data_IF_796536378296
#
_entry.id   IF_796536378296
#
_cell.length_a   1.000
_cell.length_b   1.000
_cell.length_c   1.000
_cell.angle_alpha   90.00
_cell.angle_beta   90.00
_cell.angle_gamma   90.00
#
_symmetry.space_group_name_H-M   'P 1'
#
loop_
_entity.id
_entity.type
_entity.pdbx_description
1 polymer ?
#
# COMPACT_ATOMS: atom_id res chain seq x y z
N UNK A 1 15.84 30.60 -1.64
CA UNK A 1 16.79 29.93 -1.50
C UNK A 1 16.34 29.77 -0.29
N UNK A 2 15.35 28.32 0.25
CA UNK A 2 15.10 27.70 1.19
C UNK A 2 15.85 26.69 1.66
N UNK A 3 16.27 27.07 3.17
CA UNK A 3 16.94 25.88 3.94
C UNK A 3 15.77 25.57 4.64
N UNK A 4 15.57 23.96 4.14
CA UNK A 4 14.98 23.29 4.90
C UNK A 4 15.11 22.67 5.83
N UNK A 5 14.70 23.19 7.35
CA UNK A 5 15.44 22.49 8.82
C UNK A 5 15.00 21.00 8.69
N UNK A 6 16.36 20.42 8.34
CA UNK A 6 16.42 18.76 8.53
C UNK A 6 15.90 18.58 10.40
N UNK A 7 14.47 18.18 10.28
CA UNK A 7 13.99 17.93 11.22
C UNK A 7 14.35 16.76 11.25
N UNK A 8 15.57 15.94 12.24
CA UNK A 8 16.07 14.77 12.45
C UNK A 8 15.00 13.98 13.25
N UNK A 9 14.13 13.16 12.42
CA UNK A 9 13.31 11.93 13.40
C UNK A 9 13.93 11.58 14.54
N UNK A 10 12.96 11.63 15.66
CA UNK A 10 12.60 10.54 16.51
C UNK A 10 12.74 9.56 16.65
N UNK A 11 13.46 9.10 17.36
CA UNK A 11 14.15 7.74 17.39
C UNK A 11 12.18 7.26 18.11
N UNK A 12 11.45 6.65 17.23
CA UNK A 12 10.13 5.95 17.45
C UNK A 12 9.61 6.66 16.60
N UNK A 13 9.64 7.38 15.68
CA UNK A 13 8.71 7.84 14.21
C UNK A 13 8.48 7.09 13.21
N UNK A 14 9.01 5.79 13.23
CA UNK A 14 9.45 5.13 11.68
C UNK A 14 8.37 3.65 12.05
N UNK A 15 7.50 3.72 12.57
CA UNK A 15 6.44 2.36 12.12
C UNK A 15 5.35 2.85 11.61
N UNK A 16 5.41 3.23 10.31
CA UNK A 16 4.39 3.03 9.26
C UNK A 16 3.55 1.57 9.35
N UNK A 17 2.59 1.39 10.82
CA UNK A 17 2.12 0.47 11.32
C UNK A 17 1.40 -0.35 9.96
N UNK A 18 1.16 0.10 9.24
CA UNK A 18 0.43 -0.88 8.04
C UNK A 18 1.72 -1.14 7.49
N UNK A 19 2.63 -1.21 7.23
CA UNK A 19 3.23 -1.71 6.29
C UNK A 19 4.81 -2.88 6.71
N UNK A 20 4.61 -3.32 8.06
CA UNK A 20 5.04 -3.65 8.81
C UNK A 20 4.94 -5.21 8.53
N UNK A 21 3.50 -5.17 8.27
CA UNK A 21 3.13 -6.90 7.87
C UNK A 21 3.14 -7.18 6.31
N UNK A 22 3.47 -6.30 5.63
CA UNK A 22 3.91 -6.95 4.26
C UNK A 22 5.09 -7.18 3.95
N UNK A 23 6.55 -7.51 4.94
CA UNK A 23 7.57 -7.88 5.39
C UNK A 23 7.56 -8.74 5.91
N UNK A 24 6.67 -8.87 7.19
CA UNK A 24 6.83 -10.32 8.32
C UNK A 24 6.76 -11.65 7.69
N UNK A 25 8.06 -12.34 7.63
CA UNK A 25 8.29 -13.54 7.17
C UNK A 25 6.45 -14.59 7.44
N UNK A 26 6.85 -15.36 6.51
CA UNK A 26 5.62 -16.42 6.48
C UNK A 26 5.26 -17.59 7.43
N UNK A 27 5.18 -17.12 8.65
CA UNK A 27 4.95 -17.79 9.85
C UNK A 27 3.61 -17.38 10.82
N UNK A 28 2.36 -17.03 10.06
CA UNK A 28 1.24 -16.71 10.48
C UNK A 28 0.38 -18.02 9.95
N UNK A 29 -0.41 -18.74 11.19
CA UNK A 29 -0.88 -20.00 11.12
C UNK A 29 -2.48 -19.61 10.16
N UNK A 30 -1.89 -20.87 9.06
CA UNK A 30 -3.07 -20.35 7.97
C UNK A 30 -4.69 -20.66 8.70
N UNK A 31 -4.72 -21.26 9.51
CA UNK A 31 -5.47 -21.22 10.01
C UNK A 31 -6.78 -19.76 10.50
N UNK A 32 -5.86 -19.07 10.80
CA UNK A 32 -6.30 -17.71 10.94
C UNK A 32 -7.03 -16.93 9.57
N UNK A 33 -6.29 -17.37 8.10
CA UNK A 33 -6.34 -16.59 7.24
C UNK A 33 -8.23 -17.12 6.41
N UNK A 34 -8.25 -18.42 6.66
CA UNK A 34 -10.15 -19.07 6.52
C UNK A 34 -10.74 -17.84 7.15
N UNK A 35 -10.83 -18.44 8.47
CA UNK A 35 -11.44 -17.74 9.46
C UNK A 35 -11.78 -16.06 8.85
N UNK A 36 -10.81 -15.46 8.79
CA UNK A 36 -10.97 -13.78 8.14
C UNK A 36 -11.77 -14.03 7.08
N UNK A 37 -11.46 -14.93 5.96
CA UNK A 37 -12.03 -14.68 4.48
C UNK A 37 -13.84 -15.03 4.95
N UNK A 38 -14.05 -15.77 6.04
CA UNK A 38 -15.36 -16.71 5.91
C UNK A 38 -15.73 -15.21 6.94
N UNK A 39 -15.61 -14.15 7.22
CA UNK A 39 -15.87 -13.31 8.44
C UNK A 39 -16.13 -11.84 7.53
N UNK A 40 -14.98 -11.64 6.68
CA UNK A 40 -15.47 -10.54 5.24
C UNK A 40 -16.37 -11.19 4.57
N UNK A 41 -16.81 -12.40 4.36
CA UNK A 41 -17.70 -12.25 3.32
C UNK A 41 -19.33 -12.64 3.69
N UNK A 42 -19.20 -12.92 5.20
CA UNK A 42 -20.81 -13.21 5.77
C UNK A 42 -21.43 -11.63 6.48
N UNK A 43 -20.19 -10.64 6.16
CA UNK A 43 -20.89 -9.38 6.35
C UNK A 43 -21.73 -9.09 5.53
N UNK A 44 -23.02 -8.60 6.27
CA UNK A 44 -24.37 -7.69 5.31
C UNK A 44 -23.41 -6.37 5.38
N UNK A 45 -23.06 -5.36 5.91
CA UNK A 45 -22.48 -4.49 5.90
C UNK A 45 -20.82 -4.42 6.70
N UNK A 46 -19.90 -3.41 5.89
CA UNK A 46 -18.99 -3.11 5.73
C UNK A 46 -18.21 -1.82 5.91
N UNK A 47 -17.66 -1.35 7.36
CA UNK A 47 -17.08 -0.53 8.10
C UNK A 47 -15.68 -0.61 8.19
N UNK A 48 -15.51 0.44 9.12
CA UNK A 48 -13.71 0.97 8.67
C UNK A 48 -13.39 -0.06 9.45
N UNK A 49 -13.96 -1.57 10.83
CA UNK A 49 -12.66 -2.20 10.79
C UNK A 49 -12.72 -3.68 9.74
N UNK A 50 -13.64 -3.91 9.39
CA UNK A 50 -13.61 -4.44 7.99
C UNK A 50 -13.22 -4.22 6.91
N UNK A 51 -12.39 -3.03 6.20
CA UNK A 51 -11.72 -2.21 5.39
C UNK A 51 -9.99 -2.64 6.16
N UNK A 52 -9.96 -2.17 7.35
CA UNK A 52 -8.76 -2.33 7.93
C UNK A 52 -8.18 -3.85 8.05
N UNK A 53 -9.45 -4.86 8.02
CA UNK A 53 -8.93 -5.77 8.43
C UNK A 53 -8.73 -6.53 7.05
N UNK A 54 -9.36 -6.60 6.29
CA UNK A 54 -9.00 -6.81 4.62
C UNK A 54 -7.51 -6.07 4.02
N UNK A 55 -7.24 -4.89 4.16
CA UNK A 55 -6.41 -4.35 4.05
C UNK A 55 -5.05 -4.80 4.48
N UNK A 56 -4.89 -5.04 5.75
CA UNK A 56 -3.76 -5.75 6.49
C UNK A 56 -3.73 -7.06 5.71
N UNK A 57 -4.54 -8.15 5.61
CA UNK A 57 -4.31 -9.62 4.90
C UNK A 57 -4.70 -9.25 3.50
N UNK A 58 -4.62 -8.37 2.56
CA UNK A 58 -4.72 -8.33 1.21
C UNK A 58 -3.91 -9.09 0.60
N UNK A 59 -2.41 -9.67 1.30
CA UNK A 59 -1.24 -9.93 0.81
C UNK A 59 -1.25 -11.54 0.77
N UNK A 60 -2.33 -12.23 1.65
CA UNK A 60 -2.83 -13.71 1.92
C UNK A 60 -3.67 -14.08 1.49
N UNK A 61 -4.68 -13.34 0.84
CA UNK A 61 -5.72 -13.71 -0.19
C UNK A 61 -5.51 -14.00 -1.42
N UNK A 62 -6.15 -15.21 -1.95
CA UNK A 62 -6.13 -15.49 -3.08
C UNK A 62 -6.98 -14.13 -4.16
N UNK A 63 -6.39 -14.42 -5.22
CA UNK A 63 -7.19 -13.34 -6.64
C UNK A 63 -8.32 -13.68 -6.50
N UNK A 64 -9.36 -14.50 -6.61
CA UNK A 64 -10.45 -14.64 -6.56
C UNK A 64 -11.29 -14.55 -5.15
N UNK A 65 -10.76 -14.28 -4.49
CA UNK A 65 -11.44 -13.54 -3.18
C UNK A 65 -11.19 -12.07 -2.80
N UNK A 66 -10.50 -11.47 -3.65
CA UNK A 66 -10.10 -9.85 -3.35
C UNK A 66 -10.22 -9.65 -4.40
N UNK A 67 -10.73 -10.26 -5.86
CA UNK A 67 -11.72 -9.92 -7.10
C UNK A 67 -12.84 -9.56 -6.11
N UNK A 68 -13.71 -10.45 -5.73
CA UNK A 68 -14.75 -10.59 -5.26
C UNK A 68 -15.10 -9.90 -4.00
N UNK A 69 -14.14 -8.96 -3.13
CA UNK A 69 -13.96 -8.09 -2.27
C UNK A 69 -14.09 -6.48 -2.93
N UNK A 70 -13.61 -6.48 -3.99
CA UNK A 70 -13.37 -4.78 -4.60
C UNK A 70 -14.69 -4.09 -4.66
N UNK A 71 -15.83 -5.13 -5.25
CA UNK A 71 -16.68 -4.12 -5.11
C UNK A 71 -17.54 -3.55 -4.04
N UNK A 72 -17.18 -4.30 -2.61
CA UNK A 72 -17.79 -4.12 -1.57
C UNK A 72 -16.50 -2.91 -0.96
N UNK A 73 -15.72 -3.05 -0.33
CA UNK A 73 -14.63 -2.28 -0.42
C UNK A 73 -14.80 -0.96 -1.32
N UNK A 74 -15.00 -0.98 -2.33
CA UNK A 74 -15.40 0.55 -3.10
C UNK A 74 -16.48 1.31 -3.05
N UNK A 75 -17.28 0.15 -2.38
CA UNK A 75 -18.57 0.84 -2.37
C UNK A 75 -18.20 1.52 -0.65
N UNK A 76 -17.63 1.12 0.38
CA UNK A 76 -17.00 1.61 1.83
C UNK A 76 -15.90 2.47 1.26
N UNK A 77 -15.42 2.73 -0.08
CA UNK A 77 -14.47 4.00 -0.19
C UNK A 77 -15.11 5.12 -0.23
N UNK A 78 -16.58 4.78 -1.59
CA UNK A 78 -16.88 5.93 -1.97
C UNK A 78 -17.87 6.64 -0.78
N UNK A 79 -18.29 5.85 0.36
CA UNK A 79 -18.94 6.58 1.53
C UNK A 79 -17.84 7.57 2.75
N UNK A 80 -17.01 7.46 2.52
CA UNK A 80 -15.86 7.81 3.39
C UNK A 80 -14.88 8.58 2.63
N UNK A 81 -14.89 9.07 1.10
CA UNK A 81 -13.65 9.05 0.62
C UNK A 81 -13.86 11.13 0.65
N UNK A 82 -15.07 11.79 0.99
CA UNK A 82 -15.15 13.08 1.19
C UNK A 82 -14.65 13.64 2.68
N UNK A 83 -14.24 12.47 3.60
CA UNK A 83 -13.51 12.83 5.18
C UNK A 83 -12.10 12.49 4.81
N UNK A 84 -11.65 14.41 5.15
CA UNK A 84 -9.77 14.07 4.74
C UNK A 84 -9.22 13.39 5.84
N UNK A 85 -9.78 12.37 7.14
CA UNK A 85 -8.81 11.98 8.04
C UNK A 85 -8.82 10.13 7.22
N UNK A 86 -9.84 9.98 6.69
CA UNK A 86 -9.31 8.28 5.60
C UNK A 86 -8.45 8.64 4.23
N UNK A 87 -7.99 10.10 4.21
CA UNK A 87 -7.55 9.91 3.00
C UNK A 87 -5.97 8.92 2.99
N UNK A 88 -5.14 9.01 4.15
CA UNK A 88 -3.90 7.99 4.27
C UNK A 88 -4.26 6.92 4.29
N UNK A 89 -5.62 6.20 4.68
CA UNK A 89 -5.94 5.31 4.75
C UNK A 89 -6.50 4.36 3.33
N UNK A 90 -6.72 5.30 2.32
CA UNK A 90 -7.05 5.60 1.25
C UNK A 90 -6.31 4.84 0.39
N UNK A 91 -4.63 6.01 0.81
CA UNK A 91 -3.65 5.82 0.19
C UNK A 91 -2.90 4.48 -0.04
N UNK A 92 -3.20 4.45 1.12
CA UNK A 92 -2.31 2.81 1.56
C UNK A 92 -2.73 1.28 1.55
N UNK A 93 -4.11 1.59 1.18
CA UNK A 93 -5.25 0.29 0.60
C UNK A 93 -4.72 0.48 -1.01
N UNK A 94 -4.75 1.75 -1.60
CA UNK A 94 -4.37 1.04 -3.26
C UNK A 94 -3.15 1.23 -3.52
N UNK A 95 -2.07 1.51 -2.65
CA UNK A 95 -0.72 1.56 -2.67
C UNK A 95 -0.72 -0.28 -2.60
N UNK A 96 -1.46 -0.93 -1.36
CA UNK A 96 -1.38 -2.83 -0.75
C UNK A 96 -1.85 -3.15 -2.40
N UNK A 97 -2.98 -2.37 -2.99
CA UNK A 97 -3.65 -3.00 -3.94
C UNK A 97 -2.93 -3.16 -4.94
N UNK A 98 -2.00 -2.10 -5.70
CA UNK A 98 -1.31 -1.83 -6.50
C UNK A 98 -0.15 -3.30 -6.54
N UNK A 99 0.31 -3.20 -5.80
CA UNK A 99 1.40 -4.04 -5.14
C UNK A 99 1.23 -5.60 -5.49
N UNK A 100 -0.51 -6.05 -4.66
CA UNK A 100 -0.75 -7.37 -4.78
C UNK A 100 -1.27 -8.08 -6.65
N UNK A 101 -1.64 -6.25 -7.30
CA UNK A 101 -1.53 -7.12 -8.90
C UNK A 101 -0.59 -7.04 -9.11
N UNK A 102 0.64 -6.46 -8.54
CA UNK A 102 1.99 -6.65 -9.31
C UNK A 102 2.46 -7.86 -9.25
N UNK A 103 2.11 -8.25 -8.20
CA UNK A 103 2.77 -9.69 -7.07
C UNK A 103 2.15 -10.67 -7.97
N UNK A 104 0.94 -11.18 -8.49
CA UNK A 104 0.04 -12.07 -9.50
C UNK A 104 0.32 -11.40 -10.72
N UNK A 105 1.42 -11.02 -10.84
CA UNK A 105 1.70 -10.24 -12.73
C UNK A 105 -0.07 -9.68 -13.18
N UNK A 106 -0.48 -9.05 -13.05
CA UNK A 106 -1.98 -8.40 -13.41
C UNK A 106 -1.78 -6.98 -13.57
N UNK A 107 -0.87 -6.51 -14.54
CA UNK A 107 0.01 -5.01 -14.78
C UNK A 107 -1.13 -4.43 -15.56
N UNK A 108 -2.19 -4.74 -15.78
CA UNK A 108 -3.38 -3.67 -16.24
C UNK A 108 -4.37 -3.42 -14.86
N UNK A 109 -4.42 -4.13 -14.17
CA UNK A 109 -4.92 -4.28 -12.76
C UNK A 109 -4.29 -3.54 -12.01
N UNK A 110 -2.85 -3.59 -11.39
CA UNK A 110 -1.64 -2.47 -10.87
C UNK A 110 -1.36 -1.34 -11.63
N UNK A 111 -1.61 -1.00 -12.78
CA UNK A 111 -1.83 0.26 -13.26
C UNK A 111 -2.88 1.20 -13.44
N UNK A 112 -4.39 0.33 -13.04
CA UNK A 112 -5.37 0.95 -12.61
C UNK A 112 -5.39 1.59 -11.32
N UNK A 113 -5.24 0.89 -10.32
CA UNK A 113 -5.25 0.97 -9.21
C UNK A 113 -3.92 2.17 -8.86
N UNK A 114 -2.92 2.27 -9.17
CA UNK A 114 -1.34 2.83 -9.35
C UNK A 114 -2.29 4.31 -9.91
N UNK A 115 -3.12 4.59 -10.95
CA UNK A 115 -3.91 5.55 -11.30
C UNK A 115 -4.73 6.61 -10.19
N UNK A 116 -5.45 5.43 -9.04
CA UNK A 116 -6.06 5.95 -8.39
C UNK A 116 -5.16 6.79 -7.40
N UNK A 117 -4.50 6.12 -7.02
CA UNK A 117 -3.32 6.21 -6.14
C UNK A 117 -2.76 7.75 -6.73
N UNK A 118 -2.55 7.93 -7.88
CA UNK A 118 -1.25 9.44 -8.03
C UNK A 118 -1.96 10.41 -7.95
N UNK A 119 -3.56 10.00 -8.45
CA UNK A 119 -4.66 11.11 -8.41
C UNK A 119 -4.92 11.80 -6.79
N UNK A 120 -4.94 11.00 -5.70
CA UNK A 120 -4.93 10.95 -4.31
C UNK A 120 -3.49 11.47 -3.80
N UNK A 121 -2.64 11.18 -3.95
CA UNK A 121 -1.38 11.51 -3.53
C UNK A 121 -0.96 13.10 -4.42
N UNK A 122 -1.48 13.14 -5.65
CA UNK A 122 -1.52 14.77 -5.45
C UNK A 122 -2.16 15.63 -5.02
N UNK A 123 -3.01 15.49 -4.52
CA UNK A 123 -3.84 16.22 -3.61
C UNK A 123 -3.58 16.24 -2.47
N UNK A 124 -2.69 15.42 -1.62
CA UNK A 124 -3.09 14.84 -0.44
C UNK A 124 -0.53 15.18 0.12
N UNK A 125 -0.10 15.50 -1.14
CA UNK A 125 1.55 15.53 -0.93
C UNK A 125 1.91 16.18 0.09
N UNK A 126 1.32 17.07 0.78
CA UNK A 126 1.83 17.50 2.00
C UNK A 126 1.73 16.95 3.24
N UNK A 127 0.79 15.96 2.95
CA UNK A 127 0.08 14.95 4.45
C UNK A 127 0.39 13.62 4.65
N UNK A 128 1.13 13.60 3.50
CA UNK A 128 1.59 12.02 2.92
C UNK A 128 3.20 11.65 3.85
N UNK A 129 3.45 10.35 4.54
CA UNK A 129 5.18 10.33 4.98
C UNK A 129 5.92 10.46 3.19
N UNK A 130 7.01 10.79 3.70
CA UNK A 130 7.87 10.83 3.20
C UNK A 130 8.42 9.10 2.21
N UNK A 131 7.95 7.81 3.07
CA UNK A 131 8.42 6.73 2.93
C UNK A 131 6.79 6.17 2.27
N UNK A 132 5.71 6.87 2.12
CA UNK A 132 4.77 6.96 1.30
C UNK A 132 4.45 7.02 -0.03
N UNK A 133 5.20 8.20 -0.22
CA UNK A 133 5.65 9.00 -1.05
C UNK A 133 6.44 7.99 -2.25
N UNK A 134 7.89 7.70 -1.49
CA UNK A 134 8.20 6.93 -2.44
C UNK A 134 7.97 5.47 -2.85
N UNK A 135 7.16 4.79 -2.07
CA UNK A 135 6.27 3.60 -2.55
C UNK A 135 5.79 4.28 -3.38
N UNK A 136 4.54 5.58 -4.05
CA UNK A 136 4.24 5.63 -4.68
C UNK A 136 4.71 6.21 -6.02
N UNK A 137 6.18 6.41 -5.76
CA UNK A 137 6.92 6.74 -6.56
C UNK A 137 7.27 5.35 -7.76
N UNK A 138 7.84 4.19 -6.57
CA UNK A 138 8.22 3.28 -7.46
C UNK A 138 7.22 2.85 -8.52
N UNK A 139 5.98 2.37 -7.54
CA UNK A 139 4.81 1.94 -8.84
C UNK A 139 4.37 2.09 -9.75
N UNK A 140 4.34 3.93 -9.51
CA UNK A 140 4.54 4.67 -10.69
C UNK A 140 5.55 4.62 -11.65
N UNK A 141 6.99 4.36 -11.46
CA UNK A 141 7.75 4.14 -12.16
C UNK A 141 7.51 2.71 -13.08
N UNK A 142 7.48 1.56 -12.05
CA UNK A 142 7.26 0.35 -12.62
C UNK A 142 5.66 -0.02 -13.25
N UNK A 143 4.61 0.81 -13.35
CA UNK A 143 3.34 0.65 -14.03
C UNK A 143 3.95 1.54 -14.97
N UNK A 144 4.50 2.58 -15.33
CA UNK A 144 4.92 3.17 -16.37
C UNK A 144 6.16 3.05 -17.56
N UNK A 145 6.72 2.05 -16.84
CA UNK A 145 8.04 1.54 -17.30
C UNK A 145 9.78 2.71 -17.36
N UNK A 146 8.98 3.12 -16.42
CA UNK A 146 10.41 3.87 -15.97
C UNK A 146 11.39 3.25 -15.37
N UNK A 147 12.37 4.00 -15.04
CA UNK A 147 13.36 2.93 -14.52
C UNK A 147 13.35 3.58 -12.75
N UNK A 148 13.44 2.27 -11.72
CA UNK A 148 13.33 2.81 -11.12
C UNK A 148 14.48 2.75 -9.61
N UNK A 149 15.75 2.47 -10.43
CA UNK A 149 17.09 2.45 -9.76
C UNK A 149 17.42 4.17 -9.59
N UNK A 150 16.91 5.12 -10.05
CA UNK A 150 17.39 6.75 -9.69
C UNK A 150 16.30 6.29 -8.39
N UNK A 151 15.47 6.42 -8.05
CA UNK A 151 14.18 6.76 -7.48
C UNK A 151 15.26 5.72 -5.87
N UNK A 152 15.19 4.58 -5.99
CA UNK A 152 16.05 3.80 -5.00
C UNK A 152 17.20 4.17 -4.48
N UNK A 153 18.52 5.01 -5.54
CA UNK A 153 19.16 6.25 -5.05
C UNK A 153 19.09 7.03 -3.86
N UNK A 154 17.87 7.68 -3.98
CA UNK A 154 17.30 9.03 -3.78
C UNK A 154 16.83 8.37 -2.16
N UNK A 155 16.36 7.46 -2.23
CA UNK A 155 15.98 6.96 -0.78
C UNK A 155 17.14 6.40 0.30
N UNK A 156 18.08 5.91 -0.35
CA UNK A 156 19.49 5.52 0.32
C UNK A 156 20.23 7.04 0.94
N UNK A 157 20.02 8.00 0.10
CA UNK A 157 20.30 9.50 0.46
C UNK A 157 19.54 10.33 1.87
N UNK A 158 18.20 9.88 1.64
CA UNK A 158 17.30 10.20 3.03
C UNK A 158 17.43 9.33 4.09
N UNK A 159 18.82 8.54 3.91
CA UNK A 159 18.31 7.25 5.06
C UNK A 159 17.05 6.16 5.16
N UNK A 160 17.03 5.71 3.95
CA UNK A 160 15.72 5.32 3.81
C UNK A 160 16.22 3.77 3.82
N UNK A 161 17.09 3.28 4.02
CA UNK A 161 17.52 2.37 3.80
C UNK A 161 16.78 1.09 3.89
N UNK A 162 15.57 0.72 5.03
CA UNK A 162 14.70 -0.48 4.94
C UNK A 162 14.37 -0.47 3.86
N UNK A 163 13.59 0.80 3.32
CA UNK A 163 12.59 0.60 2.01
C UNK A 163 13.83 -0.24 1.19
N UNK A 164 15.06 0.39 0.68
CA UNK A 164 15.59 -0.52 -0.63
C UNK A 164 15.27 -1.83 -0.57
N UNK A 165 15.64 -2.38 0.54
CA UNK A 165 15.36 -3.93 1.10
C UNK A 165 14.17 -4.45 0.29
N UNK A 166 13.16 -4.21 1.07
CA UNK A 166 11.77 -3.84 0.51
C UNK A 166 11.26 -4.04 -0.54
N UNK A 167 12.20 -2.70 -1.29
CA UNK A 167 11.54 -2.75 -3.38
C UNK A 167 12.27 -3.67 -3.64
N UNK A 168 13.90 -3.96 -3.52
CA UNK A 168 14.32 -5.02 -4.11
C UNK A 168 14.01 -6.58 -3.62
N UNK A 169 13.42 -6.81 -2.39
CA UNK A 169 12.93 -8.30 -2.77
C UNK A 169 11.39 -8.63 -3.18
N UNK A 170 10.95 -7.10 -3.46
CA UNK A 170 9.38 -7.02 -4.12
C UNK A 170 9.94 -7.47 -5.63
N UNK A 171 10.91 -6.60 -6.31
CA UNK A 171 11.36 -6.29 -7.45
C UNK A 171 11.42 -7.67 -8.07
N UNK A 172 11.98 -8.92 -7.21
CA UNK A 172 12.68 -10.20 -7.07
C UNK A 172 11.85 -10.73 -7.24
N UNK A 173 10.65 -10.75 -6.99
CA UNK A 173 9.41 -11.87 -6.56
C UNK A 173 8.09 -11.61 -7.61
N UNK A 174 8.14 -10.05 -8.44
CA UNK A 174 7.37 -9.57 -9.18
C UNK A 174 7.99 -9.18 -10.59
N UNK A 175 9.17 -9.82 -11.61
CA UNK A 175 9.68 -9.75 -12.09
C UNK A 175 9.51 -11.60 -12.34
#
# INVERSE_FOLDING_TARGET
>A
MFHLKIIKPKKGDSKDFFYTHYLEKKNENFSNIESIKKYLFEKNEFFHYEFALFNNYLRFFDYHFVSNMIAITQKYINSIQHIPEYDIEIISFYTNMSYFFLEIKSYVLAKKYTGFLSTLVNKRIQDISVSQLYKFKILEAITTGKPVQPIIETTKQLGLDCMEKEILEFLEKSM
#
